data_IF_035032960707
#
_entry.id   IF_035032960707
#
_cell.length_a   1.000
_cell.length_b   1.000
_cell.length_c   1.000
_cell.angle_alpha   90.00
_cell.angle_beta   90.00
_cell.angle_gamma   90.00
#
_symmetry.space_group_name_H-M   'P 1'
#
loop_
_entity.id
_entity.type
_entity.pdbx_description
1 polymer ?
#
# COMPACT_ATOMS: atom_id res chain seq x y z
N UNK A 1 -2.71 -20.77 -1.53
CA UNK A 1 -3.87 -20.78 -0.54
C UNK A 1 -4.66 -19.63 -0.36
N UNK A 2 -5.77 -19.83 0.25
CA UNK A 2 -7.13 -18.52 0.20
C UNK A 2 -7.13 -17.97 1.52
N UNK A 3 -6.83 -16.45 1.91
CA UNK A 3 -7.33 -16.49 3.20
C UNK A 3 -8.88 -16.72 3.69
N UNK A 4 -9.11 -17.02 4.44
CA UNK A 4 -10.52 -17.20 4.82
C UNK A 4 -11.33 -15.94 5.15
N UNK A 5 -11.17 -14.70 5.79
CA UNK A 5 -11.93 -13.63 5.96
C UNK A 5 -12.10 -12.58 4.90
N UNK A 6 -10.60 -12.64 3.95
CA UNK A 6 -10.57 -11.38 2.63
C UNK A 6 -10.52 -12.29 1.71
N UNK A 7 -10.43 -13.34 1.59
CA UNK A 7 -10.25 -13.96 0.05
C UNK A 7 -9.04 -14.21 -0.51
N UNK A 8 -8.25 -13.13 -0.19
CA UNK A 8 -6.43 -13.37 -0.72
C UNK A 8 -6.48 -14.23 -0.85
N UNK A 9 -5.26 -14.34 -2.07
CA UNK A 9 -4.36 -15.66 -2.51
C UNK A 9 -3.40 -15.34 -1.49
N UNK A 10 -2.84 -16.48 -0.79
CA UNK A 10 -1.68 -16.44 0.47
C UNK A 10 -0.90 -17.14 -0.12
N UNK A 11 0.49 -16.27 -1.27
CA UNK A 11 1.72 -17.16 -1.14
C UNK A 11 2.41 -17.66 0.42
N UNK A 12 3.54 -18.81 -0.55
CA UNK A 12 4.23 -19.51 0.23
C UNK A 12 5.19 -18.55 1.51
N UNK A 13 5.32 -17.04 0.67
CA UNK A 13 6.40 -16.12 1.51
C UNK A 13 5.68 -15.12 2.30
N UNK A 14 4.28 -15.35 2.50
CA UNK A 14 3.20 -14.17 3.23
C UNK A 14 3.09 -14.73 4.41
N UNK A 15 3.25 -14.10 5.61
CA UNK A 15 2.65 -14.21 6.82
C UNK A 15 1.40 -14.97 7.07
N UNK A 16 1.28 -16.09 7.57
CA UNK A 16 -0.25 -16.78 7.68
C UNK A 16 -0.37 -17.02 8.92
N UNK A 17 -1.69 -17.63 9.37
CA UNK A 17 -1.90 -18.36 10.85
C UNK A 17 -3.05 -19.16 10.52
N UNK A 18 -2.49 -20.61 10.57
CA UNK A 18 -3.27 -22.36 10.60
C UNK A 18 -4.48 -21.30 12.07
N UNK A 19 -5.71 -22.07 11.19
CA UNK A 19 -6.83 -21.74 12.45
C UNK A 19 -7.25 -22.73 13.93
N UNK A 20 -6.20 -23.18 13.30
CA UNK A 20 -5.77 -24.69 14.95
C UNK A 20 -4.71 -24.04 15.62
N UNK A 21 -4.35 -23.17 15.09
CA UNK A 21 -3.46 -22.67 16.16
C UNK A 21 -3.08 -21.30 16.74
N UNK A 22 -4.59 -20.51 16.50
CA UNK A 22 -5.59 -19.71 17.28
C UNK A 22 -6.36 -20.40 18.54
N UNK A 23 -6.36 -19.12 19.56
CA UNK A 23 -6.96 -19.34 20.83
C UNK A 23 -8.68 -18.86 20.54
N UNK A 24 -9.65 -19.65 21.26
CA UNK A 24 -10.89 -19.92 20.74
C UNK A 24 -11.80 -18.73 20.98
N UNK A 25 -11.19 -17.46 21.23
CA UNK A 25 -11.50 -15.98 21.37
C UNK A 25 -11.27 -15.74 20.05
N UNK A 26 -10.03 -15.96 19.32
CA UNK A 26 -9.80 -15.35 18.17
C UNK A 26 -10.86 -15.85 16.88
N UNK A 27 -10.57 -17.54 17.41
CA UNK A 27 -11.84 -18.23 16.35
C UNK A 27 -13.35 -17.36 16.39
N UNK A 28 -13.84 -17.54 17.74
CA UNK A 28 -15.26 -17.10 18.11
C UNK A 28 -15.26 -15.51 17.12
N UNK A 29 -14.30 -14.83 16.99
CA UNK A 29 -14.54 -13.67 16.66
C UNK A 29 -14.61 -13.19 14.92
N UNK A 30 -13.56 -14.60 14.39
CA UNK A 30 -13.15 -14.17 12.94
C UNK A 30 -14.51 -15.44 12.61
N UNK A 31 -15.39 -16.12 13.22
CA UNK A 31 -16.74 -17.07 13.04
C UNK A 31 -17.98 -15.94 13.10
N UNK A 32 -18.09 -15.06 14.15
CA UNK A 32 -18.82 -14.37 14.26
C UNK A 32 -18.54 -13.23 12.94
N UNK A 33 -17.75 -12.97 12.57
CA UNK A 33 -17.65 -11.63 11.32
C UNK A 33 -17.48 -12.31 9.85
N UNK A 34 -17.37 -13.85 9.60
CA UNK A 34 -17.34 -14.96 8.47
C UNK A 34 -19.28 -15.28 8.61
N UNK A 35 -19.82 -15.30 9.72
CA UNK A 35 -21.06 -15.47 9.84
C UNK A 35 -21.27 -17.29 9.97
N UNK A 36 -20.39 -18.27 9.70
CA UNK A 36 -20.51 -19.56 9.98
C UNK A 36 -18.86 -20.16 10.50
N UNK A 37 -19.45 -21.52 11.05
CA UNK A 37 -18.00 -22.09 11.31
C UNK A 37 -17.09 -22.02 11.03
N UNK A 38 -15.65 -22.04 11.34
CA UNK A 38 -14.34 -21.64 10.28
C UNK A 38 -13.80 -23.53 10.23
N UNK A 39 -14.30 -24.28 8.84
CA UNK A 39 -13.08 -25.16 9.18
C UNK A 39 -11.66 -25.19 9.36
N UNK A 40 -11.93 -26.63 10.25
CA UNK A 40 -10.18 -27.32 10.61
C UNK A 40 -9.30 -26.97 9.14
N UNK A 41 -7.90 -26.37 9.58
CA UNK A 41 -7.66 -26.36 9.03
C UNK A 41 -7.22 -25.21 8.13
N UNK A 42 -8.13 -24.27 8.36
CA UNK A 42 -8.52 -22.80 7.25
C UNK A 42 -7.28 -22.12 7.79
N UNK A 43 -6.85 -20.88 7.08
CA UNK A 43 -5.84 -19.76 6.60
C UNK A 43 -6.06 -18.89 6.72
N UNK A 44 -5.46 -18.04 7.96
CA UNK A 44 -6.03 -16.63 7.87
C UNK A 44 -4.63 -15.83 7.85
N UNK A 45 -4.42 -14.77 6.49
CA UNK A 45 -3.20 -13.89 5.98
C UNK A 45 -2.93 -12.92 7.32
N UNK A 46 -1.95 -12.47 7.50
CA UNK A 46 -0.99 -12.13 8.21
C UNK A 46 -2.13 -10.59 9.05
N UNK A 47 -2.72 -9.78 7.48
CA UNK A 47 -2.80 -8.40 7.72
C UNK A 47 -4.68 -8.73 8.23
N UNK A 48 -5.48 -9.71 8.17
CA UNK A 48 -6.66 -10.20 8.92
C UNK A 48 -6.36 -10.84 9.83
N UNK A 49 -5.42 -11.35 10.31
CA UNK A 49 -4.79 -11.59 11.88
C UNK A 49 -5.09 -10.33 12.99
N UNK A 50 -4.16 -9.74 12.15
CA UNK A 50 -3.40 -8.50 12.91
C UNK A 50 -4.78 -7.48 13.05
N UNK A 51 -5.75 -7.26 11.97
CA UNK A 51 -7.22 -6.73 11.99
C UNK A 51 -8.03 -7.32 13.58
N UNK A 52 -8.20 -8.48 13.40
CA UNK A 52 -9.18 -9.53 14.49
C UNK A 52 -8.67 -9.23 15.70
N UNK A 53 -7.11 -9.21 16.35
CA UNK A 53 -6.31 -8.75 17.45
C UNK A 53 -6.69 -7.55 17.92
N UNK A 54 -6.63 -6.61 16.70
CA UNK A 54 -7.30 -4.88 17.60
C UNK A 54 -8.09 -4.83 17.65
N UNK A 55 -8.76 -5.51 16.77
CA UNK A 55 -10.97 -5.79 17.31
C UNK A 55 -11.13 -5.76 18.78
N UNK A 56 -10.55 -7.26 18.77
CA UNK A 56 -10.04 -7.74 20.12
C UNK A 56 -9.94 -6.62 21.35
N UNK A 57 -8.69 -5.81 21.10
CA UNK A 57 -8.33 -5.01 22.38
C UNK A 57 -9.09 -4.03 22.23
N UNK A 58 -9.55 -3.63 21.32
CA UNK A 58 -10.84 -1.96 21.16
C UNK A 58 -11.83 -2.09 22.13
N UNK A 59 -12.18 -3.68 21.77
CA UNK A 59 -14.00 -3.76 22.29
C UNK A 59 -13.67 -4.79 23.27
N UNK A 60 -13.54 -4.43 24.46
CA UNK A 60 -13.04 -5.33 25.70
C UNK A 60 -14.40 -6.60 26.12
N UNK A 61 -13.95 -7.18 25.73
CA UNK A 61 -14.69 -8.97 25.89
C UNK A 61 -16.64 -8.55 25.76
N UNK A 62 -17.02 -7.34 25.81
CA UNK A 62 -18.74 -7.59 26.34
C UNK A 62 -19.03 -6.81 25.47
N UNK A 63 -19.32 -6.45 24.08
CA UNK A 63 -20.13 -5.52 23.23
C UNK A 63 -21.38 -6.63 22.44
N UNK A 64 -22.43 -6.81 22.85
CA UNK A 64 -23.27 -7.20 22.11
C UNK A 64 -23.18 -7.31 20.99
N UNK A 65 -23.70 -8.76 20.01
CA UNK A 65 -23.60 -8.78 18.65
C UNK A 65 -23.57 -7.55 18.14
N UNK A 66 -22.52 -7.51 17.35
CA UNK A 66 -22.28 -6.09 15.98
C UNK A 66 -23.00 -6.69 15.01
N UNK A 67 -24.41 -5.99 15.32
CA UNK A 67 -25.49 -6.10 14.18
C UNK A 67 -24.34 -5.91 12.88
N UNK A 68 -24.62 -6.92 12.46
CA UNK A 68 -23.27 -7.15 11.07
C UNK A 68 -23.80 -6.13 10.24
N UNK A 69 -23.06 -5.41 9.63
CA UNK A 69 -23.18 -3.87 8.98
C UNK A 69 -23.75 -4.25 8.07
N UNK A 70 -25.45 -4.01 8.22
CA UNK A 70 -26.18 -4.60 7.05
C UNK A 70 -25.75 -2.80 5.96
N UNK A 71 -25.01 -1.97 5.87
CA UNK A 71 -24.98 -1.73 5.20
C UNK A 71 -23.31 -1.56 4.28
N UNK A 72 -23.01 -3.23 4.16
CA UNK A 72 -21.77 -3.35 3.64
C UNK A 72 -22.24 -4.10 2.53
N UNK A 73 -21.58 -3.50 1.53
CA UNK A 73 -21.47 -4.92 0.39
C UNK A 73 -21.03 -6.53 0.52
N UNK A 74 -22.30 -7.18 0.28
CA UNK A 74 -21.83 -8.84 0.71
C UNK A 74 -20.63 -9.26 -0.28
N UNK A 75 -20.55 -8.86 -1.57
CA UNK A 75 -19.42 -8.92 -2.90
C UNK A 75 -18.25 -8.24 -2.01
N UNK A 76 -17.87 -7.22 -2.20
CA UNK A 76 -16.76 -6.18 -1.83
C UNK A 76 -16.29 -5.53 -1.12
N UNK A 77 -17.03 -5.71 0.29
CA UNK A 77 -17.30 -5.57 1.75
C UNK A 77 -17.52 -3.71 1.78
N UNK A 78 -17.16 -2.96 0.56
CA UNK A 78 -17.73 -1.68 0.96
C UNK A 78 -18.49 -1.40 1.17
N UNK A 79 -18.66 0.01 2.32
CA UNK A 79 -19.83 0.61 2.76
C UNK A 79 -20.85 0.93 1.56
N UNK A 80 -21.84 1.09 1.94
CA UNK A 80 -23.25 1.23 0.75
C UNK A 80 -23.77 2.58 1.65
N UNK A 81 -23.34 3.08 2.62
CA UNK A 81 -23.96 4.32 3.37
C UNK A 81 -24.39 5.54 2.39
N UNK A 82 -23.61 5.61 1.04
CA UNK A 82 -24.05 6.67 0.10
C UNK A 82 -23.95 5.92 -1.12
N UNK A 83 -23.94 4.58 -1.26
CA UNK A 83 -24.27 4.07 -2.62
C UNK A 83 -25.47 3.36 -2.92
N UNK A 84 -25.96 3.53 -4.37
CA UNK A 84 -26.97 2.51 -5.15
C UNK A 84 -26.70 1.07 -4.19
N UNK A 85 -27.62 0.48 -3.63
CA UNK A 85 -27.42 -0.61 -3.38
C UNK A 85 -28.40 -1.59 -3.85
N UNK A 86 -28.53 -3.35 -4.29
CA UNK A 86 -29.25 -4.19 -4.29
C UNK A 86 -29.93 -5.06 -3.62
N UNK A 87 -30.98 -5.50 -3.08
CA UNK A 87 -31.00 -6.71 -2.53
C UNK A 87 -31.21 -7.99 -3.37
N UNK A 88 -29.92 -8.73 -2.91
CA UNK A 88 -30.16 -10.17 -3.99
C UNK A 88 -31.13 -10.91 -4.13
N UNK A 89 -32.10 -11.08 -4.58
CA UNK A 89 -33.09 -11.63 -5.37
C UNK A 89 -32.62 -13.59 -5.01
N UNK A 90 -33.91 -14.06 -5.17
CA UNK A 90 -33.52 -15.66 -5.49
C UNK A 90 -33.24 -15.66 -7.34
N UNK A 91 -32.03 -16.22 -7.76
CA UNK A 91 -31.68 -15.94 -8.73
C UNK A 91 -30.37 -16.83 -9.43
N UNK A 92 -30.16 -16.63 -10.63
CA UNK A 92 -28.47 -16.79 -10.87
C UNK A 92 -27.72 -16.12 -10.75
N UNK A 93 -28.03 -15.03 -10.43
CA UNK A 93 -27.48 -13.83 -9.83
C UNK A 93 -26.58 -13.90 -8.28
N UNK A 94 -27.79 -14.49 -7.49
CA UNK A 94 -26.53 -15.01 -6.67
C UNK A 94 -26.12 -16.36 -6.25
N UNK A 95 -26.97 -17.04 -7.30
CA UNK A 95 -25.22 -18.36 -7.48
C UNK A 95 -24.19 -17.81 -7.53
N UNK A 96 -23.76 -17.04 -8.78
CA UNK A 96 -22.46 -16.23 -8.96
C UNK A 96 -22.26 -15.72 -7.51
N UNK A 97 -22.65 -14.87 -6.82
CA UNK A 97 -22.47 -14.00 -5.97
C UNK A 97 -22.07 -15.01 -4.94
N UNK A 98 -22.70 -15.88 -4.55
CA UNK A 98 -22.43 -17.11 -3.68
C UNK A 98 -20.95 -17.88 -3.92
N UNK A 99 -20.69 -18.22 -5.35
CA UNK A 99 -19.82 -18.43 -6.14
C UNK A 99 -18.30 -18.27 -5.67
N UNK A 100 -18.61 -16.70 -6.06
CA UNK A 100 -17.53 -15.37 -5.74
C UNK A 100 -16.71 -15.69 -4.36
N UNK A 101 -18.21 -15.51 -3.50
CA UNK A 101 -17.74 -14.65 -1.92
C UNK A 101 -17.08 -16.01 -1.08
N UNK A 102 -17.23 -17.13 -1.72
CA UNK A 102 -16.98 -18.73 -1.01
C UNK A 102 -15.91 -18.47 0.17
N UNK A 103 -15.21 -18.87 0.75
CA UNK A 103 -16.49 -19.77 1.81
C UNK A 103 -17.75 -19.38 2.29
N UNK A 104 -18.07 -17.61 2.31
CA UNK A 104 -18.56 -17.10 3.17
C UNK A 104 -20.13 -17.27 2.27
N UNK A 105 -20.75 -17.62 3.49
CA UNK A 105 -22.31 -17.14 3.22
C UNK A 105 -23.10 -15.49 3.28
N UNK A 106 -23.99 -15.79 2.07
CA UNK A 106 -24.97 -14.43 1.93
C UNK A 106 -26.08 -14.37 3.41
N UNK A 107 -26.13 -13.14 4.16
CA UNK A 107 -26.67 -12.92 5.13
C UNK A 107 -27.70 -12.72 4.34
N UNK A 108 -29.27 -13.10 5.47
CA UNK A 108 -30.42 -12.85 5.12
C UNK A 108 -30.93 -11.41 5.11
N UNK A 109 -31.32 -10.96 3.68
CA UNK A 109 -31.53 -9.53 3.55
C UNK A 109 -29.98 -8.67 3.42
N UNK A 110 -29.20 -9.54 2.87
CA UNK A 110 -27.98 -9.05 2.45
C UNK A 110 -28.05 -8.07 0.98
N UNK A 111 -27.12 -7.13 0.69
CA UNK A 111 -26.99 -5.89 -0.02
C UNK A 111 -25.77 -6.03 -0.98
N UNK A 112 -25.54 -6.02 -1.96
CA UNK A 112 -24.85 -5.66 -2.79
C UNK A 112 -24.82 -4.33 -3.60
N UNK A 113 -23.92 -3.58 -3.71
CA UNK A 113 -23.74 -2.23 -4.40
C UNK A 113 -23.75 -2.72 -5.66
N UNK A 114 -24.12 -1.28 -6.69
CA UNK A 114 -24.38 -1.05 -7.89
C UNK A 114 -23.75 -2.37 -9.00
N UNK A 115 -22.19 -1.04 -8.73
CA UNK A 115 -21.61 -1.56 -9.41
C UNK A 115 -21.21 -3.92 -9.30
N UNK A 116 -21.36 -4.09 -8.24
CA UNK A 116 -20.88 -5.63 -8.19
C UNK A 116 -22.11 -6.38 -8.29
N UNK A 117 -23.60 -5.51 -8.19
CA UNK A 117 -24.59 -5.94 -9.03
C UNK A 117 -24.79 -6.17 -10.86
N UNK A 118 -23.92 -5.27 -11.11
CA UNK A 118 -24.31 -5.11 -12.88
C UNK A 118 -23.34 -6.62 -13.18
N UNK A 119 -22.13 -6.52 -12.29
CA UNK A 119 -20.95 -7.70 -12.38
C UNK A 119 -21.47 -9.09 -12.17
N UNK A 120 -22.04 -9.47 -11.52
CA UNK A 120 -22.87 -10.53 -11.38
C UNK A 120 -24.08 -10.95 -12.67
N UNK A 121 -24.71 -9.45 -13.32
CA UNK A 121 -25.77 -10.04 -13.93
C UNK A 121 -24.40 -10.31 -15.42
N UNK A 122 -24.00 -9.86 -15.43
CA UNK A 122 -23.09 -9.80 -17.03
C UNK A 122 -22.69 -10.97 -17.20
N UNK A 123 -22.04 -11.66 -15.71
CA UNK A 123 -21.63 -13.03 -15.67
C UNK A 123 -22.36 -14.01 -15.82
N UNK A 124 -23.89 -14.29 -15.35
CA UNK A 124 -24.78 -14.49 -15.91
C UNK A 124 -25.38 -14.39 -17.17
N UNK A 125 -25.32 -13.60 -18.23
CA UNK A 125 -25.41 -13.34 -19.73
C UNK A 125 -24.12 -14.13 -20.36
N UNK A 126 -22.63 -14.03 -19.53
CA UNK A 126 -22.25 -14.90 -20.40
C UNK A 126 -21.65 -16.38 -19.76
N UNK A 127 -22.61 -17.32 -19.12
CA UNK A 127 -22.79 -17.92 -18.69
C UNK A 127 -23.84 -18.99 -19.50
N UNK A 128 -25.26 -18.15 -19.95
CA UNK A 128 -25.99 -18.75 -20.80
C UNK A 128 -25.31 -18.25 -22.18
N UNK A 129 -25.00 -17.75 -22.90
CA UNK A 129 -24.48 -17.75 -23.68
C UNK A 129 -23.58 -19.00 -24.14
N UNK A 130 -22.40 -19.36 -23.27
CA UNK A 130 -21.40 -20.19 -23.29
C UNK A 130 -22.20 -21.64 -23.42
N UNK A 131 -23.46 -21.70 -22.54
CA UNK A 131 -24.36 -23.02 -22.99
C UNK A 131 -24.95 -23.13 -24.36
N UNK A 132 -25.63 -21.85 -24.57
CA UNK A 132 -25.95 -21.80 -26.14
C UNK A 132 -25.21 -22.24 -27.37
N UNK A 133 -24.28 -21.82 -27.05
CA UNK A 133 -22.45 -22.00 -28.28
C UNK A 133 -22.47 -23.60 -28.00
N UNK A 134 -22.75 -23.84 -27.06
CA UNK A 134 -22.17 -25.54 -26.37
C UNK A 134 -22.92 -26.45 -27.57
N UNK A 135 -23.87 -26.27 -28.01
CA UNK A 135 -25.46 -27.24 -28.42
C UNK A 135 -25.04 -27.40 -30.26
N UNK A 136 -24.07 -26.53 -30.46
CA UNK A 136 -23.29 -26.58 -32.16
C UNK A 136 -22.52 -27.77 -32.24
N UNK A 137 -22.99 -28.45 -33.97
CA UNK A 137 -22.07 -29.57 -34.00
C UNK A 137 -20.50 -29.42 -34.09
N UNK A 138 -19.39 -30.20 -33.41
CA UNK A 138 -18.33 -30.12 -32.68
C UNK A 138 -17.19 -30.02 -33.10
N UNK A 139 -17.27 -30.03 -34.56
CA UNK A 139 -15.71 -30.35 -35.64
C UNK A 139 -15.37 -29.37 -36.08
N UNK A 140 -15.22 -28.04 -35.95
CA UNK A 140 -14.51 -27.23 -36.61
C UNK A 140 -14.09 -26.08 -35.45
N UNK A 141 -14.26 -26.61 -34.42
CA UNK A 141 -14.05 -24.78 -33.09
C UNK A 141 -11.99 -25.19 -32.71
N UNK A 142 -11.57 -26.27 -33.19
CA UNK A 142 -10.30 -25.94 -33.06
C UNK A 142 -9.27 -25.04 -33.59
N UNK A 143 -9.55 -24.76 -35.04
CA UNK A 143 -8.62 -23.73 -35.62
C UNK A 143 -9.15 -21.76 -35.16
N UNK A 144 -9.83 -21.73 -34.13
CA UNK A 144 -10.10 -20.57 -33.92
C UNK A 144 -10.08 -20.45 -32.82
N UNK A 145 -8.91 -20.80 -32.04
CA UNK A 145 -8.66 -20.43 -30.41
C UNK A 145 -7.04 -19.80 -30.72
N UNK A 146 -6.80 -18.62 -29.58
CA UNK A 146 -5.68 -18.19 -29.82
C UNK A 146 -4.33 -19.06 -29.24
N UNK A 147 -3.33 -18.96 -30.17
CA UNK A 147 -2.11 -20.22 -29.71
C UNK A 147 -2.08 -20.00 -28.28
N UNK A 148 -2.06 -18.67 -27.79
CA UNK A 148 -1.36 -18.12 -26.80
C UNK A 148 -1.98 -18.06 -25.60
N UNK A 149 -2.97 -17.73 -25.46
CA UNK A 149 -4.11 -17.63 -24.37
C UNK A 149 -5.49 -18.35 -24.42
N UNK A 150 -5.23 -19.49 -25.57
CA UNK A 150 -6.40 -20.40 -25.58
C UNK A 150 -8.05 -19.68 -25.96
N UNK A 151 -7.71 -18.49 -25.64
CA UNK A 151 -9.34 -17.38 -25.74
C UNK A 151 -9.86 -17.69 -27.08
N UNK A 152 -10.92 -17.72 -27.40
CA UNK A 152 -11.56 -17.91 -28.49
C UNK A 152 -11.71 -16.98 -29.50
N UNK A 153 -11.04 -17.04 -30.70
CA UNK A 153 -11.05 -16.23 -31.63
C UNK A 153 -12.02 -15.32 -33.17
N UNK A 154 -13.28 -16.17 -32.48
CA UNK A 154 -15.04 -16.17 -33.05
C UNK A 154 -15.28 -14.40 -33.13
N UNK A 155 -14.84 -13.82 -34.30
CA UNK A 155 -15.33 -12.39 -34.63
C UNK A 155 -14.27 -11.29 -33.73
N UNK A 156 -13.20 -11.88 -33.67
CA UNK A 156 -11.83 -10.83 -32.97
C UNK A 156 -10.75 -10.91 -34.23
N UNK A 157 -10.53 -9.58 -34.03
CA UNK A 157 -9.24 -9.43 -34.57
C UNK A 157 -8.17 -10.55 -34.83
N UNK A 158 -7.82 -11.28 -35.75
CA UNK A 158 -6.70 -12.27 -35.56
C UNK A 158 -5.20 -11.82 -36.23
N UNK A 159 -4.28 -12.37 -35.91
CA UNK A 159 -2.63 -12.58 -36.40
C UNK A 159 -2.38 -13.08 -36.87
N UNK A 160 -1.53 -14.11 -37.08
CA UNK A 160 -0.71 -15.46 -37.50
C UNK A 160 0.47 -15.04 -36.91
N UNK A 161 1.20 -16.09 -36.17
CA UNK A 161 2.40 -16.07 -35.23
C UNK A 161 3.51 -16.23 -36.51
N UNK A 162 4.17 -15.29 -36.84
CA UNK A 162 5.11 -15.35 -37.90
C UNK A 162 6.59 -14.58 -37.47
N UNK A 163 7.29 -15.27 -38.01
CA UNK A 163 8.66 -14.58 -37.38
C UNK A 163 9.06 -14.82 -36.09
N UNK A 164 9.78 -13.66 -35.32
CA UNK A 164 10.45 -13.21 -34.37
C UNK A 164 8.78 -13.76 -32.93
N UNK A 165 7.76 -13.43 -33.84
CA UNK A 165 6.93 -13.42 -32.87
C UNK A 165 6.38 -14.92 -32.51
N UNK A 166 6.33 -15.74 -33.55
CA UNK A 166 6.79 -17.36 -33.56
C UNK A 166 7.33 -17.60 -32.51
N UNK A 167 8.58 -17.39 -32.91
CA UNK A 167 9.52 -17.81 -31.73
C UNK A 167 9.28 -17.72 -29.71
N UNK A 168 8.85 -16.65 -29.95
CA UNK A 168 8.34 -16.02 -28.39
C UNK A 168 7.23 -16.55 -28.17
N UNK A 169 6.26 -16.75 -28.73
CA UNK A 169 5.39 -17.61 -28.53
C UNK A 169 5.23 -19.12 -28.64
N UNK A 170 6.22 -19.99 -29.00
CA UNK A 170 6.48 -20.91 -28.82
C UNK A 170 7.54 -21.18 -27.71
N UNK A 171 8.41 -20.19 -27.24
CA UNK A 171 9.10 -20.58 -25.85
C UNK A 171 7.80 -20.45 -24.61
N UNK A 172 7.00 -19.56 -25.14
CA UNK A 172 5.94 -19.23 -24.09
C UNK A 172 4.96 -20.30 -23.65
N UNK A 173 4.64 -21.37 -24.83
CA UNK A 173 3.59 -22.50 -24.64
C UNK A 173 4.39 -23.52 -24.63
N UNK A 174 5.94 -23.73 -24.48
CA UNK A 174 6.57 -25.20 -23.99
C UNK A 174 6.10 -25.78 -23.03
N UNK A 175 5.65 -27.18 -23.33
CA UNK A 175 6.46 -27.98 -24.21
C UNK A 175 5.35 -28.44 -25.39
N UNK A 176 4.31 -27.21 -25.49
CA UNK A 176 3.06 -27.42 -26.56
C UNK A 176 3.91 -27.18 -27.99
N UNK A 177 3.62 -28.00 -28.89
CA UNK A 177 4.25 -27.46 -30.24
C UNK A 177 2.91 -26.45 -31.02
N UNK A 178 3.82 -25.75 -31.75
CA UNK A 178 2.86 -24.43 -32.20
C UNK A 178 2.66 -24.99 -33.42
N UNK A 179 1.05 -24.92 -34.26
CA UNK A 179 0.93 -25.16 -35.12
C UNK A 179 1.42 -24.37 -36.47
N UNK A 180 1.31 -24.65 -37.60
CA UNK A 180 2.16 -23.90 -38.78
C UNK A 180 1.32 -22.65 -38.72
N UNK A 181 -0.29 -22.52 -38.42
CA UNK A 181 -1.08 -20.78 -38.66
C UNK A 181 -1.77 -21.21 -37.42
N UNK A 182 -0.63 -21.00 -36.52
CA UNK A 182 -1.27 -20.25 -35.14
C UNK A 182 -1.59 -19.12 -35.06
N UNK A 183 -2.63 -19.11 -34.71
CA UNK A 183 -3.53 -17.69 -34.91
C UNK A 183 -3.14 -17.24 -33.25
N UNK A 184 -2.88 -15.90 -33.20
CA UNK A 184 -3.41 -14.99 -32.00
C UNK A 184 -4.05 -13.93 -31.91
N UNK A 185 -4.64 -13.77 -30.45
CA UNK A 185 -5.64 -12.43 -30.54
C UNK A 185 -4.69 -11.17 -30.36
N UNK A 186 -5.72 -9.88 -30.96
CA UNK A 186 -4.70 -8.84 -30.75
C UNK A 186 -3.92 -8.25 -29.83
N UNK A 187 -4.52 -8.61 -28.75
CA UNK A 187 -3.96 -8.33 -27.14
C UNK A 187 -2.15 -9.15 -26.98
N UNK A 188 -2.76 -10.80 -27.30
CA UNK A 188 -1.49 -11.21 -27.52
C UNK A 188 -0.53 -11.14 -28.62
N UNK A 189 -1.10 -10.67 -29.78
CA UNK A 189 -0.10 -9.72 -30.67
C UNK A 189 0.82 -8.73 -30.47
N UNK A 190 0.49 -8.26 -30.06
CA UNK A 190 1.32 -6.99 -29.34
C UNK A 190 1.84 -7.00 -28.62
N UNK A 191 1.46 -7.94 -27.19
CA UNK A 191 2.21 -8.54 -25.84
C UNK A 191 3.41 -9.12 -26.48
N UNK A 192 3.27 -9.94 -27.94
CA UNK A 192 4.68 -10.77 -28.18
C UNK A 192 5.54 -9.54 -28.88
N UNK A 193 5.18 -8.37 -29.22
CA UNK A 193 6.20 -7.30 -29.83
C UNK A 193 6.75 -6.47 -28.65
N UNK A 194 6.08 -6.15 -28.21
CA UNK A 194 6.29 -5.47 -26.70
C UNK A 194 7.62 -6.12 -25.91
N UNK A 195 7.49 -7.80 -25.88
CA UNK A 195 8.64 -8.14 -25.31
C UNK A 195 9.65 -8.06 -26.51
N UNK A 196 9.44 -8.52 -27.79
CA UNK A 196 10.87 -8.64 -28.37
C UNK A 196 11.47 -7.37 -28.47
N UNK A 197 10.40 -6.37 -28.63
CA UNK A 197 11.19 -4.52 -28.46
C UNK A 197 11.82 -4.19 -27.09
N UNK A 198 11.20 -4.85 -26.21
CA UNK A 198 12.40 -4.98 -24.71
C UNK A 198 13.44 -5.68 -24.98
N UNK A 199 13.32 -6.85 -25.45
CA UNK A 199 14.56 -7.23 -25.60
C UNK A 199 16.02 -6.60 -26.09
N UNK A 200 15.07 -6.26 -27.49
CA UNK A 200 15.90 -5.35 -28.49
C UNK A 200 16.62 -4.37 -27.65
N UNK A 201 15.84 -3.29 -26.58
CA UNK A 201 16.05 -2.45 -25.93
C UNK A 201 17.44 -3.07 -24.48
N UNK A 202 17.32 -4.24 -24.15
CA UNK A 202 17.84 -4.63 -23.50
C UNK A 202 19.72 -5.34 -23.90
N UNK A 203 19.65 -5.47 -25.38
CA UNK A 203 20.88 -5.48 -25.88
C UNK A 203 21.59 -4.58 -26.74
N UNK A 204 20.97 -3.47 -26.63
CA UNK A 204 21.50 -1.65 -27.00
C UNK A 204 22.01 -0.81 -26.06
N UNK A 205 21.74 -1.76 -24.79
CA UNK A 205 22.38 -0.54 -23.63
C UNK A 205 23.33 -1.39 -22.67
N UNK A 206 23.82 -2.42 -23.09
CA UNK A 206 24.85 -3.01 -22.25
C UNK A 206 26.45 -2.92 -22.91
N UNK A 207 26.52 -2.25 -23.49
CA UNK A 207 27.60 -1.17 -23.94
C UNK A 207 27.72 0.17 -23.90
N UNK A 208 27.54 0.83 -22.46
CA UNK A 208 27.97 1.76 -22.11
C UNK A 208 29.46 1.79 -21.32
N UNK A 209 30.78 2.34 -21.78
CA UNK A 209 32.13 1.96 -20.69
C UNK A 209 31.92 2.55 -19.57
N UNK A 210 32.30 1.52 -18.36
CA UNK A 210 31.95 1.77 -17.25
C UNK A 210 32.17 3.15 -16.84
N UNK A 211 30.64 3.78 -16.52
CA UNK A 211 31.05 5.33 -16.16
C UNK A 211 31.58 4.81 -14.56
N UNK A 212 33.32 5.99 -14.86
CA UNK A 212 33.97 5.79 -14.05
C UNK A 212 33.42 6.06 -12.79
N UNK A 213 33.31 5.35 -11.91
CA UNK A 213 33.36 5.20 -10.35
C UNK A 213 33.72 5.66 -9.81
N UNK A 214 33.84 6.58 -8.61
CA UNK A 214 35.21 7.28 -8.17
C UNK A 214 34.53 6.76 -6.32
N UNK A 215 35.62 6.57 -5.43
CA UNK A 215 35.55 6.19 -3.91
C UNK A 215 35.74 7.47 -3.34
N UNK A 216 34.85 7.49 -2.58
CA UNK A 216 34.78 8.58 -1.55
C UNK A 216 35.34 8.41 -0.27
N UNK A 217 36.22 8.43 0.25
CA UNK A 217 36.59 7.98 1.82
C UNK A 217 35.76 9.05 2.76
N UNK A 218 35.25 8.72 3.54
CA UNK A 218 34.04 9.11 4.95
C UNK A 218 32.80 9.58 4.12
N UNK A 219 33.01 9.19 3.21
CA UNK A 219 31.02 9.48 2.56
C UNK A 219 30.30 7.93 2.19
N UNK A 220 29.20 7.94 2.28
CA UNK A 220 28.63 6.56 1.71
C UNK A 220 27.35 7.23 0.95
N UNK A 221 26.61 5.85 0.43
CA UNK A 221 25.73 6.09 -0.41
C UNK A 221 24.41 5.49 -0.10
N UNK A 222 22.79 5.67 0.09
CA UNK A 222 21.91 4.91 0.01
C UNK A 222 22.12 4.49 -1.77
N UNK A 223 21.32 2.90 -1.41
CA UNK A 223 21.37 2.40 -2.70
C UNK A 223 19.64 2.87 -3.12
N UNK A 224 19.86 2.59 -4.57
CA UNK A 224 18.32 3.21 -5.16
C UNK A 224 17.00 2.30 -4.62
N UNK A 225 16.77 2.92 -3.89
CA UNK A 225 15.51 1.88 -3.13
C UNK A 225 13.97 2.24 -3.96
N UNK A 226 13.36 1.66 -5.02
CA UNK A 226 11.97 2.20 -5.34
C UNK A 226 11.20 1.29 -4.81
N UNK A 227 11.39 0.60 -4.33
CA UNK A 227 9.94 -0.52 -3.45
C UNK A 227 10.30 -0.96 -2.09
N UNK A 228 11.13 -0.39 -1.52
CA UNK A 228 10.79 -0.32 0.06
C UNK A 228 11.74 0.88 0.51
N UNK A 229 11.35 0.87 1.97
CA UNK A 229 12.66 2.29 2.52
C UNK A 229 14.15 2.00 2.94
N UNK A 230 15.02 3.18 2.58
CA UNK A 230 16.28 2.89 2.29
C UNK A 230 16.92 2.16 3.35
N UNK A 231 16.03 2.65 4.77
CA UNK A 231 16.57 2.07 5.80
C UNK A 231 16.52 0.48 5.95
N UNK A 232 17.89 -0.18 6.35
CA UNK A 232 18.07 -1.44 6.39
C UNK A 232 17.09 -2.17 7.15
N UNK A 233 16.78 -3.49 6.94
CA UNK A 233 15.89 -4.36 7.44
C UNK A 233 14.58 -3.71 7.73
N UNK A 234 13.77 -2.62 6.78
CA UNK A 234 12.55 -1.88 7.33
C UNK A 234 11.46 -2.35 6.06
N UNK A 235 10.49 -2.96 7.17
CA UNK A 235 9.60 -3.88 6.16
C UNK A 235 8.18 -2.95 6.01
N UNK A 236 8.08 -2.07 6.75
CA UNK A 236 7.52 -0.78 6.41
C UNK A 236 6.75 -0.67 4.75
N UNK A 237 5.24 -0.93 4.83
CA UNK A 237 4.47 -1.11 3.23
C UNK A 237 4.74 0.48 2.74
N UNK A 238 4.95 1.98 3.51
CA UNK A 238 5.13 3.30 2.71
C UNK A 238 5.86 3.66 2.09
N UNK A 239 6.00 4.34 1.34
CA UNK A 239 6.91 4.89 -0.20
C UNK A 239 6.82 6.12 -0.55
N UNK A 240 7.47 7.06 0.75
CA UNK A 240 7.23 8.30 0.39
C UNK A 240 8.51 8.12 -0.41
N UNK A 241 8.81 9.58 -1.27
CA UNK A 241 9.94 10.04 -1.31
C UNK A 241 10.53 10.64 -0.39
N UNK A 242 11.85 10.83 0.12
CA UNK A 242 12.54 11.37 0.80
C UNK A 242 13.07 13.11 0.52
N UNK A 243 12.02 13.81 0.79
CA UNK A 243 12.22 15.26 1.21
C UNK A 243 14.13 15.68 1.41
N UNK A 244 13.65 16.64 0.41
CA UNK A 244 15.14 17.17 -0.19
C UNK A 244 15.89 17.60 1.44
N UNK A 245 15.02 18.31 2.32
CA UNK A 245 15.24 18.80 3.76
C UNK A 245 16.06 17.42 4.46
N UNK A 246 15.19 16.01 4.80
CA UNK A 246 15.92 15.06 5.27
C UNK A 246 16.89 14.47 4.50
N UNK A 247 17.45 14.81 3.23
CA UNK A 247 18.79 14.28 2.67
C UNK A 247 19.62 15.16 3.14
N UNK A 248 19.54 16.30 3.01
CA UNK A 248 20.34 17.39 3.17
C UNK A 248 20.92 16.73 5.17
N UNK A 249 19.75 16.89 5.98
CA UNK A 249 20.34 16.85 7.20
C UNK A 249 20.83 15.37 7.55
N UNK A 250 20.58 13.94 6.52
CA UNK A 250 21.54 12.94 6.84
C UNK A 250 22.80 13.54 6.41
N UNK A 251 22.67 14.10 5.50
CA UNK A 251 24.17 14.04 4.33
C UNK A 251 24.83 14.97 5.44
N UNK A 252 24.40 15.83 6.11
CA UNK A 252 25.40 16.56 7.02
C UNK A 252 25.71 16.06 8.37
N UNK A 253 24.95 15.11 9.00
CA UNK A 253 25.03 14.96 10.30
C UNK A 253 26.22 13.13 9.93
N UNK A 254 25.27 12.67 9.25
CA UNK A 254 26.09 11.28 9.07
C UNK A 254 26.93 11.01 7.56
N UNK A 255 26.99 11.95 6.87
CA UNK A 255 28.01 12.13 6.31
C UNK A 255 27.31 10.88 4.66
N UNK A 256 26.39 10.85 4.78
CA UNK A 256 25.61 9.68 3.69
C UNK A 256 24.52 10.26 2.62
N UNK A 257 24.98 10.18 1.69
CA UNK A 257 24.10 10.39 0.81
C UNK A 257 22.67 10.13 0.50
N UNK A 258 21.82 10.59 0.53
CA UNK A 258 20.59 9.67 -0.01
C UNK A 258 20.19 9.70 -1.22
N UNK A 259 19.69 9.11 -2.29
CA UNK A 259 19.47 8.62 -3.70
C UNK A 259 18.23 9.88 -3.89
N UNK A 260 18.02 10.52 -5.09
CA UNK A 260 16.58 10.72 -5.51
C UNK A 260 15.42 9.91 -5.50
N UNK A 261 15.99 8.60 -5.67
CA UNK A 261 14.88 7.74 -6.02
C UNK A 261 14.80 6.92 -4.41
N UNK A 262 15.51 7.22 -3.45
CA UNK A 262 14.90 6.45 -2.52
C UNK A 262 13.75 6.51 -1.96
N UNK A 263 13.44 6.02 -1.17
CA UNK A 263 11.82 5.92 -0.08
C UNK A 263 12.36 5.83 1.55
N UNK A 264 11.30 6.08 1.69
CA UNK A 264 11.13 6.55 3.51
C UNK A 264 10.00 6.33 3.42
N UNK A 265 9.66 5.33 4.88
CA UNK A 265 8.23 5.20 5.44
C UNK A 265 7.53 6.46 6.34
N UNK A 266 6.69 6.75 6.86
CA UNK A 266 6.17 7.55 7.32
C UNK A 266 7.03 7.55 8.93
N UNK A 267 7.28 6.17 9.27
CA UNK A 267 7.55 6.01 10.70
C UNK A 267 8.92 6.36 11.05
N UNK A 268 10.12 6.60 9.54
CA UNK A 268 11.46 6.42 9.59
C UNK A 268 10.87 8.09 9.40
N UNK A 269 10.49 8.55 8.41
CA UNK A 269 10.32 9.71 8.19
C UNK A 269 9.96 11.18 9.54
N UNK A 270 9.45 10.10 10.71
CA UNK A 270 9.43 10.80 11.71
C UNK A 270 10.49 11.05 12.39
N UNK A 271 11.44 10.57 12.24
CA UNK A 271 12.85 10.22 13.43
C UNK A 271 13.07 11.63 13.54
N UNK A 272 14.10 11.41 14.34
CA UNK A 272 14.75 13.07 15.19
C UNK A 272 16.00 12.54 15.18
N UNK A 273 16.91 11.03 14.85
CA UNK A 273 17.78 10.68 15.11
C UNK A 273 18.06 10.12 14.04
N UNK A 274 19.45 9.94 13.60
CA UNK A 274 19.59 9.16 12.48
C UNK A 274 21.09 8.70 12.74
N UNK A 275 22.10 8.56 13.41
CA UNK A 275 22.88 8.06 14.44
C UNK A 275 22.66 6.92 13.94
N UNK A 276 21.93 5.80 13.90
CA UNK A 276 21.70 4.82 13.78
C UNK A 276 22.24 4.05 12.37
N UNK A 277 21.81 5.31 11.39
CA UNK A 277 22.58 4.87 10.17
C UNK A 277 24.17 4.72 9.67
N UNK A 278 24.78 4.72 11.01
CA UNK A 278 26.17 4.46 10.67
C UNK A 278 26.78 2.85 10.98
N UNK A 279 25.64 2.35 11.95
CA UNK A 279 25.71 0.69 11.73
C UNK A 279 25.60 0.45 10.65
N UNK A 280 25.29 0.82 9.81
CA UNK A 280 25.07 -0.16 8.13
C UNK A 280 26.07 0.03 7.17
N UNK A 281 26.32 -0.87 6.40
CA UNK A 281 27.28 -1.05 5.45
C UNK A 281 26.46 -0.24 3.99
N UNK A 282 26.61 1.19 4.02
CA UNK A 282 26.49 2.12 3.03
C UNK A 282 27.51 1.61 2.01
N UNK A 283 27.20 1.97 0.48
CA UNK A 283 28.36 2.13 -0.54
C UNK A 283 28.76 3.13 -0.67
N UNK A 284 30.48 3.50 -0.67
CA UNK A 284 31.00 4.56 -0.86
C UNK A 284 31.53 4.76 -2.11
N UNK A 285 31.23 3.97 -3.31
CA UNK A 285 31.67 4.06 -4.87
C UNK A 285 30.13 4.95 -5.26
N UNK A 286 31.20 6.17 -5.80
CA UNK A 286 29.88 7.36 -6.36
C UNK A 286 30.33 7.14 -7.68
N UNK A 287 28.60 7.40 -8.63
CA UNK A 287 29.05 7.86 -9.90
C UNK A 287 29.21 9.44 -10.24
N UNK A 288 29.94 9.73 -11.40
CA UNK A 288 29.69 11.36 -10.88
C UNK A 288 28.54 12.59 -11.26
N UNK A 289 27.59 11.67 -11.71
CA UNK A 289 26.47 12.42 -11.31
C UNK A 289 25.55 12.36 -10.00
N UNK A 290 26.27 11.58 -9.02
CA UNK A 290 25.95 11.40 -7.69
C UNK A 290 26.78 12.24 -6.89
N UNK A 291 28.10 12.62 -7.17
CA UNK A 291 28.92 13.66 -7.00
C UNK A 291 28.35 14.99 -7.20
N UNK A 292 28.07 15.15 -8.47
CA UNK A 292 27.14 16.45 -8.17
C UNK A 292 25.64 16.74 -8.03
N UNK A 293 24.96 15.64 -7.57
CA UNK A 293 24.21 15.87 -6.99
C UNK A 293 24.19 15.70 -5.95
N UNK A 294 25.23 15.46 -5.19
CA UNK A 294 25.55 15.49 -3.58
C UNK A 294 26.18 17.11 -3.70
N UNK A 295 26.89 17.83 -4.30
CA UNK A 295 26.96 18.88 -4.08
C UNK A 295 26.19 19.98 -4.41
N UNK A 296 25.20 19.76 -5.31
CA UNK A 296 23.94 20.76 -5.34
C UNK A 296 23.12 20.91 -4.05
N UNK A 297 23.27 19.61 -2.97
CA UNK A 297 22.32 19.73 -1.83
C UNK A 297 22.92 20.25 -0.75
N UNK A 298 24.74 20.16 -0.81
CA UNK A 298 25.10 21.27 -0.02
C UNK A 298 25.93 22.67 -0.45
N UNK A 299 25.31 23.16 -1.60
CA UNK A 299 25.64 24.34 -2.14
C UNK A 299 24.66 25.15 -1.81
N UNK A 300 23.20 24.87 -1.71
CA UNK A 300 21.68 25.11 -1.38
C UNK A 300 21.81 25.96 -0.01
N UNK A 301 22.30 25.94 1.10
CA UNK A 301 22.81 25.98 2.16
C UNK A 301 21.89 26.96 2.89
N UNK A 302 21.77 27.90 2.55
CA UNK A 302 21.90 29.57 2.94
C UNK A 302 20.11 29.89 3.24
N UNK A 303 19.45 28.70 2.71
CA UNK A 303 17.65 29.67 2.56
C UNK A 303 16.92 28.49 3.80
N UNK A 304 17.69 26.91 3.94
CA UNK A 304 16.70 25.83 4.15
C UNK A 304 16.73 26.07 6.21
N UNK A 305 18.43 26.12 6.37
CA UNK A 305 18.28 25.53 7.85
C UNK A 305 18.24 27.10 8.72
N UNK A 306 17.44 27.98 8.20
CA UNK A 306 17.39 29.24 9.46
C UNK A 306 15.65 29.28 9.37
N UNK A 307 15.01 28.68 10.34
CA UNK A 307 13.94 28.44 11.21
C UNK A 307 13.78 30.37 11.30
N UNK A 308 13.46 31.25 10.50
CA UNK A 308 12.27 32.38 10.52
C UNK A 308 11.37 32.14 10.94
N UNK A 309 11.24 32.64 12.39
CA UNK A 309 10.08 32.48 13.06
C UNK A 309 9.07 33.93 12.62
N UNK A 310 9.94 34.83 12.22
CA UNK A 310 9.54 36.08 11.48
C UNK A 310 8.51 36.01 10.24
N UNK A 311 8.63 34.85 9.43
CA UNK A 311 7.96 34.75 8.46
C UNK A 311 7.63 33.02 8.42
N UNK A 312 6.54 32.91 9.60
CA UNK A 312 6.48 31.17 9.52
C UNK A 312 5.89 30.75 7.86
N UNK A 313 4.94 31.63 7.39
CA UNK A 313 4.51 31.54 5.90
C UNK A 313 5.62 30.38 4.97
N UNK A 314 6.84 31.29 5.03
CA UNK A 314 8.01 30.47 4.17
C UNK A 314 8.81 29.17 4.29
N UNK A 315 8.56 29.09 5.81
CA UNK A 315 9.19 27.68 6.49
C UNK A 315 8.26 26.75 5.78
N UNK A 316 9.24 25.72 5.13
CA UNK A 316 8.07 24.14 4.86
C UNK A 316 7.96 23.72 5.95
N UNK A 317 6.16 23.20 5.63
CA UNK A 317 5.53 22.43 6.71
C UNK A 317 5.87 21.12 7.19
N UNK A 318 6.67 20.62 6.69
CA UNK A 318 7.29 19.25 6.92
C UNK A 318 8.53 19.96 7.95
N UNK A 319 9.42 20.61 7.59
CA UNK A 319 10.79 21.35 8.06
C UNK A 319 10.08 21.52 9.21
N UNK A 320 9.24 22.33 9.35
CA UNK A 320 8.69 23.40 10.75
C UNK A 320 8.27 22.37 11.56
N UNK A 321 7.75 21.22 11.01
CA UNK A 321 7.02 19.88 11.92
C UNK A 321 8.31 19.10 12.66
N UNK A 322 9.20 19.00 11.94
CA UNK A 322 10.41 17.92 12.06
C UNK A 322 11.22 18.57 13.24
N UNK A 323 11.54 20.26 12.79
CA UNK A 323 12.02 20.76 14.32
C UNK A 323 11.08 21.35 15.47
N UNK A 324 10.01 21.27 15.17
CA UNK A 324 9.14 21.91 16.46
C UNK A 324 8.09 21.06 17.23
N UNK A 325 8.09 19.46 16.24
CA UNK A 325 7.38 18.36 16.94
C UNK A 325 6.04 19.06 16.27
N UNK A 326 5.37 20.14 16.20
CA UNK A 326 4.03 20.21 15.61
C UNK A 326 3.98 20.83 14.82
N UNK A 327 2.16 21.11 14.30
CA UNK A 327 2.15 21.48 12.41
C UNK A 327 2.18 23.13 13.27
N UNK A 328 2.08 24.22 11.47
CA UNK A 328 2.25 25.44 12.02
C UNK A 328 0.49 25.53 12.39
N UNK A 329 -0.82 25.46 12.15
CA UNK A 329 -1.62 25.27 12.66
C UNK A 329 -1.62 24.96 14.21
N UNK A 330 -1.21 24.15 14.80
CA UNK A 330 -0.88 24.26 16.05
C UNK A 330 -0.21 25.18 16.91
N UNK A 331 1.05 25.26 16.33
CA UNK A 331 1.57 26.50 16.80
C UNK A 331 1.11 27.71 16.83
N UNK A 332 0.14 28.04 15.87
CA UNK A 332 -0.45 29.22 15.92
C UNK A 332 -1.88 29.74 16.58
N UNK A 333 -2.26 27.73 17.21
CA UNK A 333 -3.20 28.06 17.75
C UNK A 333 -2.50 28.00 18.87
N UNK A 334 -1.64 27.73 19.39
CA UNK A 334 -0.80 28.00 21.03
C UNK A 334 -0.35 29.30 20.79
N UNK A 335 0.39 29.76 19.78
CA UNK A 335 0.58 31.27 19.95
C UNK A 335 -0.41 31.76 20.79
N UNK A 336 -2.02 31.75 20.11
CA UNK A 336 -3.30 32.48 20.18
C UNK A 336 -3.87 32.14 21.38
N UNK A 337 -3.33 31.46 21.82
CA UNK A 337 -4.01 30.49 23.28
C UNK A 337 -2.79 31.30 24.32
N UNK A 338 -1.61 31.52 24.32
CA UNK A 338 -0.65 32.03 25.02
C UNK A 338 0.07 33.84 24.78
N UNK A 339 -0.60 34.03 23.70
CA UNK A 339 -0.23 35.09 23.21
C UNK A 339 -0.96 36.42 24.61
N UNK A 340 -2.07 36.16 24.60
CA UNK A 340 -2.90 36.43 25.28
C UNK A 340 -2.83 36.90 27.21
N UNK A 341 -2.15 35.51 27.83
CA UNK A 341 -1.31 34.77 29.07
C UNK A 341 -0.44 35.89 29.01
N UNK A 342 0.66 36.36 27.91
CA UNK A 342 2.18 36.44 27.89
C UNK A 342 2.10 38.38 27.95
N UNK A 343 0.72 38.80 27.68
CA UNK A 343 0.42 40.50 27.48
C UNK A 343 0.04 40.84 29.48
N UNK A 344 -0.29 39.52 29.76
CA UNK A 344 -0.81 40.51 31.20
C UNK A 344 0.43 41.03 32.11
N UNK A 345 0.57 42.33 31.73
CA UNK A 345 1.60 43.40 32.65
C UNK A 345 1.39 43.44 34.28
N UNK A 346 1.52 42.49 34.81
CA UNK A 346 2.04 42.70 36.29
C UNK A 346 2.14 41.21 36.59
N UNK A 347 3.02 40.19 36.81
CA UNK A 347 3.22 39.32 37.87
C UNK A 347 2.36 39.59 39.50
N UNK A 348 1.09 39.19 39.75
CA UNK A 348 0.94 38.66 41.04
C UNK A 348 1.68 37.95 41.81
N UNK A 349 2.77 38.63 42.89
CA UNK A 349 3.40 37.90 43.64
C UNK A 349 2.40 37.63 44.58
N UNK A 350 1.69 36.43 44.31
CA UNK A 350 1.13 35.40 45.72
C UNK A 350 2.12 34.89 46.08
N UNK A 351 2.55 35.45 46.91
CA UNK A 351 2.89 34.28 48.41
C UNK A 351 3.70 35.59 49.00
N UNK A 352 2.72 35.71 50.07
CA UNK A 352 2.98 36.65 51.13
C UNK A 352 1.29 37.52 51.35
N UNK A 353 0.45 36.76 51.89
CA UNK A 353 -0.43 36.93 53.30
C UNK A 353 -1.40 36.22 53.71
N UNK A 354 -0.59 35.12 54.80
CA UNK A 354 -1.36 34.70 55.64
C UNK A 354 -1.78 35.08 56.56
N UNK A 355 -2.54 36.24 56.96
CA UNK A 355 -3.12 36.53 57.82
C UNK A 355 -3.89 35.52 59.04
N UNK A 356 -2.64 35.39 59.94
CA UNK A 356 -3.07 35.25 61.06
C UNK A 356 -2.88 36.77 62.60
N UNK A 357 -3.47 37.11 62.48
CA UNK A 357 -3.01 38.27 63.42
C UNK A 357 -4.81 38.18 64.02
N UNK A 358 -4.40 37.37 65.41
CA UNK A 358 -5.04 37.17 66.38
C UNK A 358 -5.04 38.24 67.06
N UNK A 359 -6.25 39.14 67.40
CA UNK A 359 -6.17 40.44 68.96
C UNK A 359 -5.58 40.37 70.15
N UNK A 360 -4.73 41.20 70.07
CA UNK A 360 -4.19 41.61 71.33
C UNK A 360 -4.62 43.07 71.40
N UNK A 361 -5.54 43.48 72.66
CA UNK A 361 -5.72 44.97 72.87
C UNK A 361 -4.73 44.90 74.43
N UNK A 362 -3.92 45.96 73.98
CA UNK A 362 -3.29 46.44 75.83
C UNK A 362 -2.50 48.05 75.41
N UNK A 363 -3.77 48.94 76.08
CA UNK A 363 -3.32 50.28 75.89
C UNK A 363 -3.15 50.68 77.69
N UNK A 364 -2.52 51.34 78.18
CA UNK A 364 -2.24 51.54 79.51
C UNK A 364 -3.76 52.21 80.29
#
# INVERSE_FOLDING_TARGET
>A
MACLQCTSVIDENEQYYATDDMGPEIISVIERYLGHLIPEGGLICFACWVHTRRTIQQQGIIAAPAVMNMNACVWCRRSLAQTRSHSIPEGPERTIITQTIYPREIPPGGLVCYACWVAARRNVEHATRVEDNRQGPSNLHQDSMCAWCRMSLHRRRTHVASGPVRDEVAARIYPNELPEHALLCSNCWTRAHENIEMEQEVVQFDIQPPSASITLDGFTHTTQTSTHCFVPACNNVERNRVPEYLRRIILKSEKIFVTENARVCNEHKCLYNWEFLDQHQFSNTFTKNEIESMLKLSIQDNEINQLDFNNMSSIDEGLFKFWTGITKDNFINILNVISPALTCKKPKNCFGNLFGESSYRGLP
#
